data_IF_508259052090
#
_entry.id   IF_508259052090
#
_cell.length_a   1.000
_cell.length_b   1.000
_cell.length_c   1.000
_cell.angle_alpha   90.00
_cell.angle_beta   90.00
_cell.angle_gamma   90.00
#
_symmetry.space_group_name_H-M   'P 1'
#
loop_
_entity.id
_entity.type
_entity.pdbx_description
1 polymer ?
#
# COMPACT_ATOMS: atom_id res chain seq x y z
N UNK A 1 -9.01 -8.05 4.17
CA UNK A 1 -9.35 -6.78 3.61
C UNK A 1 -7.39 -6.70 3.58
N UNK A 2 -7.26 -5.97 2.58
CA UNK A 2 -5.70 -5.59 2.11
C UNK A 2 -5.83 -4.10 2.61
N UNK A 3 -4.91 -4.12 3.86
CA UNK A 3 -4.64 -2.60 4.54
C UNK A 3 -3.51 -2.09 3.73
N UNK A 4 -3.50 -1.20 2.64
CA UNK A 4 -2.52 -0.38 2.03
C UNK A 4 -2.72 0.95 3.41
N UNK A 5 -1.37 1.51 3.65
CA UNK A 5 -1.45 2.28 4.13
C UNK A 5 -0.40 3.89 3.50
N UNK A 6 -0.90 4.60 2.66
CA UNK A 6 -0.50 6.38 1.76
C UNK A 6 -0.75 7.15 2.80
N UNK A 7 0.75 7.47 3.71
CA UNK A 7 0.73 9.22 3.98
C UNK A 7 1.28 10.17 3.07
N UNK A 8 0.64 11.07 3.47
CA UNK A 8 0.34 12.34 3.03
C UNK A 8 1.53 13.80 3.59
N UNK A 9 1.88 14.19 3.78
CA UNK A 9 2.41 15.68 4.89
C UNK A 9 2.79 17.04 4.17
N UNK A 10 2.50 18.06 4.61
CA UNK A 10 2.67 19.29 4.09
C UNK A 10 3.55 19.71 5.18
N UNK A 11 4.64 20.51 4.65
CA UNK A 11 6.04 21.08 5.11
C UNK A 11 5.85 21.77 6.48
N UNK A 12 5.15 21.19 7.82
CA UNK A 12 5.96 21.83 9.45
C UNK A 12 5.49 21.07 9.95
N UNK A 13 6.22 20.85 10.98
CA UNK A 13 6.07 20.00 12.24
C UNK A 13 4.87 19.22 12.63
N UNK A 14 5.09 17.83 13.16
CA UNK A 14 4.04 17.27 13.62
C UNK A 14 3.00 16.42 12.64
N UNK A 15 3.30 14.99 12.02
CA UNK A 15 4.36 15.43 11.02
C UNK A 15 3.44 14.58 9.76
N UNK A 16 2.28 13.91 9.63
CA UNK A 16 1.24 13.84 9.15
C UNK A 16 -0.06 14.38 8.22
N UNK A 17 -0.45 14.93 7.76
CA UNK A 17 -1.46 15.54 7.33
C UNK A 17 -2.54 15.24 7.01
N UNK A 18 -2.38 13.56 6.34
CA UNK A 18 -2.99 12.57 5.59
C UNK A 18 -3.20 11.80 5.53
N UNK A 19 -3.78 10.42 6.01
CA UNK A 19 -3.66 8.73 5.81
C UNK A 19 -4.87 8.71 4.64
N UNK A 20 -4.52 8.16 3.29
CA UNK A 20 -5.53 7.42 2.63
C UNK A 20 -5.38 5.93 3.12
N UNK A 21 -6.14 5.29 3.20
CA UNK A 21 -5.83 4.09 2.73
C UNK A 21 -6.71 3.05 1.97
N UNK A 22 -6.17 2.28 1.53
CA UNK A 22 -6.64 2.21 -0.28
C UNK A 22 -7.32 0.75 0.42
N UNK A 23 -8.68 0.57 -0.23
CA UNK A 23 -9.52 -0.67 0.10
C UNK A 23 -9.87 -1.25 -1.16
N UNK A 24 -9.46 -2.48 -1.72
CA UNK A 24 -9.42 -3.15 -2.10
C UNK A 24 -10.98 -3.66 -2.86
N UNK A 25 -11.74 -3.17 -4.24
CA UNK A 25 -12.92 -3.96 -4.09
C UNK A 25 -13.93 -3.38 -3.44
N UNK A 26 -14.26 -2.23 -2.88
CA UNK A 26 -14.98 -1.50 -1.94
C UNK A 26 -15.98 -0.98 -3.50
N UNK A 27 -17.24 -1.11 -3.52
CA UNK A 27 -18.39 -0.57 -4.47
C UNK A 27 -18.74 1.16 -4.82
N UNK A 28 -18.19 2.01 -3.57
CA UNK A 28 -18.23 2.68 -3.44
C UNK A 28 -17.40 4.24 -2.08
N UNK A 29 -16.91 5.35 -2.13
CA UNK A 29 -16.06 5.66 -1.39
C UNK A 29 -16.80 5.73 0.20
N UNK A 30 -18.26 5.56 0.19
CA UNK A 30 -18.85 5.39 1.29
C UNK A 30 -18.70 4.10 1.96
N UNK A 31 -18.48 2.62 0.67
CA UNK A 31 -18.29 1.47 1.27
C UNK A 31 -16.52 1.29 1.68
N UNK A 32 -16.06 2.36 1.22
CA UNK A 32 -14.40 2.11 1.37
C UNK A 32 -14.60 2.69 2.95
N UNK A 33 -14.86 3.84 3.23
CA UNK A 33 -14.66 4.15 4.66
C UNK A 33 -15.18 3.31 5.52
N UNK A 34 -16.48 2.59 5.36
CA UNK A 34 -17.21 2.03 6.07
C UNK A 34 -16.28 0.66 6.34
N UNK A 35 -15.90 0.31 5.64
CA UNK A 35 -15.06 -1.44 5.53
C UNK A 35 -13.74 -1.30 6.59
N UNK A 36 -12.80 0.37 6.42
CA UNK A 36 -12.12 0.65 6.94
C UNK A 36 -12.20 0.85 8.43
N UNK A 37 -13.36 1.74 8.60
CA UNK A 37 -13.80 1.87 10.11
C UNK A 37 -13.88 0.65 10.89
N UNK A 38 -14.85 -0.19 10.31
CA UNK A 38 -15.51 -1.55 10.63
C UNK A 38 -14.25 -2.40 11.32
N UNK A 39 -13.29 -2.13 10.25
CA UNK A 39 -12.06 -3.23 10.44
C UNK A 39 -10.63 -2.63 11.62
N UNK A 40 -11.13 -1.12 11.79
CA UNK A 40 -10.07 -0.45 13.05
C UNK A 40 -11.07 -0.88 14.59
N UNK A 41 -12.50 -0.87 14.07
CA UNK A 41 -13.30 -1.12 15.02
C UNK A 41 -12.71 -2.54 15.51
N UNK A 42 -13.06 -3.47 15.08
CA UNK A 42 -12.88 -4.89 15.19
C UNK A 42 -11.77 -5.08 15.95
N UNK A 43 -10.29 -4.37 15.52
CA UNK A 43 -8.60 -4.52 16.01
C UNK A 43 -8.86 -3.21 17.15
N UNK A 44 -10.01 -2.85 17.97
CA UNK A 44 -9.88 -1.93 18.56
C UNK A 44 -9.34 -0.89 19.05
N UNK A 45 -8.48 -0.21 17.68
CA UNK A 45 -8.01 0.83 17.24
C UNK A 45 -8.76 2.12 17.29
N UNK A 46 -10.23 1.73 16.36
CA UNK A 46 -11.15 3.37 15.98
C UNK A 46 -11.29 3.96 17.31
N UNK A 47 -11.50 3.21 18.85
CA UNK A 47 -12.00 4.30 19.96
C UNK A 47 -10.89 4.97 20.44
N UNK A 48 -9.82 4.01 20.04
CA UNK A 48 -8.21 4.55 21.00
C UNK A 48 -7.47 5.84 20.20
N UNK A 49 -8.03 6.44 18.91
CA UNK A 49 -7.69 7.43 18.19
C UNK A 49 -8.83 8.35 18.44
N UNK A 50 -7.70 9.55 18.54
CA UNK A 50 -8.49 10.92 18.85
C UNK A 50 -9.07 11.52 17.71
N UNK A 51 -10.14 12.02 18.05
CA UNK A 51 -11.27 12.84 17.27
C UNK A 51 -10.23 13.47 15.72
N UNK A 52 -9.17 14.30 16.28
CA UNK A 52 -8.32 14.62 15.09
C UNK A 52 -7.48 13.51 14.16
N UNK A 53 -7.30 12.56 14.66
CA UNK A 53 -6.92 11.09 13.76
C UNK A 53 -7.37 10.61 13.13
N UNK A 54 -8.97 10.40 13.91
CA UNK A 54 -10.18 9.68 13.35
C UNK A 54 -10.04 10.38 11.21
N UNK A 55 -10.14 12.12 11.51
CA UNK A 55 -10.25 12.58 10.56
C UNK A 55 -9.13 12.63 9.34
N UNK A 56 -8.32 11.96 9.45
CA UNK A 56 -7.13 11.87 8.79
C UNK A 56 -7.06 10.57 7.99
N UNK A 57 -8.13 9.82 8.79
CA UNK A 57 -7.88 8.60 7.75
C UNK A 57 -8.91 8.42 7.09
N UNK A 58 -8.74 8.76 5.17
CA UNK A 58 -9.64 8.41 4.17
C UNK A 58 -9.25 7.24 3.46
N UNK A 59 -10.15 6.37 3.46
CA UNK A 59 -10.53 5.16 2.39
C UNK A 59 -10.62 5.53 1.18
N UNK A 60 -9.70 5.12 0.15
CA UNK A 60 -10.22 5.55 -1.27
C UNK A 60 -10.53 3.97 -1.54
N UNK A 61 -11.82 3.92 -2.67
CA UNK A 61 -12.06 2.75 -3.64
C UNK A 61 -10.99 2.85 -4.74
N UNK A 62 -10.42 1.02 -4.89
CA UNK A 62 -9.04 1.13 -5.34
C UNK A 62 -9.11 -0.49 -6.18
N UNK A 63 -8.55 -0.53 -6.93
CA UNK A 63 -8.37 -1.78 -7.89
C UNK A 63 -6.29 -1.62 -8.50
N UNK A 64 -5.76 -2.61 -7.28
CA UNK A 64 -4.19 -2.34 -7.49
C UNK A 64 -3.95 -2.86 -9.18
N UNK A 65 -4.42 -4.08 -9.70
CA UNK A 65 -4.85 -4.10 -11.04
C UNK A 65 -4.09 -2.99 -12.31
N UNK A 66 -5.23 -1.99 -11.56
CA UNK A 66 -5.38 -1.01 -12.47
C UNK A 66 -4.33 -0.02 -12.81
N UNK A 67 -3.66 0.36 -13.56
CA UNK A 67 -2.29 1.58 -13.37
C UNK A 67 -2.62 2.87 -12.59
N UNK A 68 -4.12 3.47 -12.46
CA UNK A 68 -4.04 4.30 -12.13
C UNK A 68 -5.43 3.68 -10.35
N UNK A 69 -4.56 2.51 -10.20
CA UNK A 69 -5.05 1.94 -8.76
C UNK A 69 -7.18 1.61 -8.78
N UNK A 70 -7.51 2.32 -10.13
CA UNK A 70 -9.07 2.39 -9.95
C UNK A 70 -9.34 3.83 -9.62
N UNK A 71 -8.66 4.47 -9.55
CA UNK A 71 -8.75 5.73 -9.30
C UNK A 71 -9.22 6.88 -10.49
N UNK A 72 -10.55 7.56 -10.47
CA UNK A 72 -10.20 8.68 -11.70
C UNK A 72 -9.07 9.51 -11.15
N UNK A 73 -8.80 10.20 -12.85
CA UNK A 73 -7.36 10.89 -12.97
C UNK A 73 -7.16 12.19 -12.29
N UNK A 74 -8.41 12.77 -11.71
CA UNK A 74 -8.01 13.69 -10.84
C UNK A 74 -7.98 13.45 -8.85
N UNK A 75 -8.03 12.43 -9.03
CA UNK A 75 -7.80 11.74 -7.30
C UNK A 75 -6.85 11.37 -8.09
N UNK A 76 -6.52 10.36 -8.83
CA UNK A 76 -5.01 10.33 -8.66
C UNK A 76 -4.40 10.84 -8.60
N UNK A 77 -3.66 12.10 -9.33
CA UNK A 77 -3.25 13.22 -9.69
C UNK A 77 -3.10 13.97 -8.25
N UNK A 78 -3.76 14.19 -7.64
CA UNK A 78 -4.11 14.76 -6.31
C UNK A 78 -3.39 14.14 -5.83
N UNK A 79 -3.46 12.44 -5.00
CA UNK A 79 -2.74 11.75 -4.47
C UNK A 79 -1.12 11.52 -4.92
N UNK A 80 -0.80 11.93 -6.40
CA UNK A 80 0.61 11.41 -6.65
C UNK A 80 1.19 12.82 -6.21
N UNK A 81 0.72 14.12 -6.25
CA UNK A 81 1.22 15.48 -5.95
C UNK A 81 1.61 15.55 -4.48
N UNK A 82 0.39 14.71 -3.83
CA UNK A 82 0.57 15.39 -2.18
C UNK A 82 1.30 13.67 -1.65
N UNK A 83 1.51 12.75 -2.26
CA UNK A 83 1.79 11.45 -1.55
C UNK A 83 3.56 11.63 -1.25
N UNK A 84 4.02 11.02 -0.15
CA UNK A 84 5.39 11.11 0.88
C UNK A 84 5.62 9.95 0.55
N UNK A 85 4.88 8.98 1.31
CA UNK A 85 5.01 7.40 1.53
C UNK A 85 4.11 6.29 1.22
N UNK A 86 4.31 5.02 0.44
CA UNK A 86 3.49 3.83 0.48
C UNK A 86 3.79 2.83 1.87
N UNK A 87 2.88 2.57 2.43
CA UNK A 87 3.37 1.23 3.28
C UNK A 87 2.30 0.06 2.94
N UNK A 88 3.06 -0.59 2.35
CA UNK A 88 2.41 -1.46 1.39
C UNK A 88 2.64 -3.39 2.20
N UNK A 89 1.50 -3.77 3.06
CA UNK A 89 1.30 -4.95 3.77
C UNK A 89 0.15 -5.95 3.15
N UNK A 90 0.29 -6.81 2.05
CA UNK A 90 -0.31 -7.55 1.82
C UNK A 90 -0.83 -8.62 1.76
N UNK A 91 -2.38 -9.06 2.24
CA UNK A 91 -2.81 -9.94 3.20
C UNK A 91 -3.25 -11.56 2.37
N UNK A 92 -3.17 -11.24 1.05
CA UNK A 92 -3.35 -12.50 0.26
C UNK A 92 -2.70 -13.34 -0.07
N UNK A 93 -2.48 -14.32 1.32
CA UNK A 93 -2.04 -15.88 1.50
C UNK A 93 -2.58 -17.01 1.12
N UNK A 94 -2.85 -17.37 -0.26
CA UNK A 94 -2.95 -18.78 -0.56
C UNK A 94 -1.72 -19.82 -1.26
N UNK A 95 -1.78 -20.55 -0.41
CA UNK A 95 -0.74 -21.30 -0.85
C UNK A 95 -0.93 -22.54 -1.90
N UNK A 96 -2.48 -22.49 -1.77
CA UNK A 96 -2.74 -23.43 -2.83
C UNK A 96 -3.03 -22.99 -4.30
N UNK A 97 -2.45 -21.58 -4.65
CA UNK A 97 -2.67 -20.98 -5.78
C UNK A 97 -1.10 -21.22 -6.57
N UNK A 98 -1.18 -20.86 -7.73
CA UNK A 98 0.33 -20.78 -8.57
C UNK A 98 0.92 -19.33 -8.24
N UNK A 99 2.43 -19.07 -8.39
CA UNK A 99 2.58 -17.71 -8.32
C UNK A 99 2.01 -16.94 -9.56
N UNK A 100 1.54 -17.51 -10.46
CA UNK A 100 1.22 -16.98 -12.02
C UNK A 100 -0.39 -16.15 -11.48
N UNK A 101 -1.28 -17.12 -10.50
CA UNK A 101 -2.22 -16.57 -10.13
C UNK A 101 -2.40 -14.99 -9.20
N UNK A 102 -1.09 -15.09 -8.96
CA UNK A 102 -0.64 -13.62 -8.14
C UNK A 102 -0.13 -12.77 -8.68
N UNK A 103 -0.57 -12.74 -10.40
CA UNK A 103 0.22 -11.99 -11.70
C UNK A 103 -0.68 -10.58 -11.67
N UNK A 104 -2.07 -10.90 -11.47
CA UNK A 104 -2.54 -9.81 -11.79
C UNK A 104 -2.93 -8.66 -10.45
N UNK A 105 -3.27 -9.44 -9.62
CA UNK A 105 -3.46 -8.79 -8.08
C UNK A 105 -2.57 -8.56 -7.32
N UNK A 106 -1.80 -9.01 -7.03
CA UNK A 106 -0.31 -8.73 -6.22
C UNK A 106 0.90 -8.33 -6.63
N UNK A 107 1.48 -8.75 -7.82
CA UNK A 107 2.64 -8.69 -8.33
C UNK A 107 2.18 -7.12 -9.36
N UNK A 108 1.04 -6.89 -9.81
CA UNK A 108 1.02 -5.33 -10.74
C UNK A 108 0.45 -4.77 -10.09
N UNK A 109 0.05 -4.75 -8.92
CA UNK A 109 -0.75 -3.89 -7.12
C UNK A 109 0.74 -3.12 -7.24
N UNK A 110 1.80 -4.22 -6.71
CA UNK A 110 3.20 -3.50 -6.29
C UNK A 110 3.82 -2.93 -7.20
N UNK A 111 3.79 -3.04 -8.60
CA UNK A 111 4.34 -2.71 -9.52
C UNK A 111 3.83 -0.75 -9.84
N UNK A 112 2.09 -1.20 -10.00
CA UNK A 112 1.65 0.16 -10.17
C UNK A 112 1.94 1.10 -8.50
N UNK A 113 1.71 0.36 -7.78
CA UNK A 113 2.08 1.80 -6.16
C UNK A 113 3.41 1.94 -6.57
N UNK A 114 4.55 1.40 -7.21
CA UNK A 114 5.62 1.77 -7.04
C UNK A 114 5.85 3.15 -8.15
N UNK A 115 5.32 2.88 -9.33
CA UNK A 115 5.07 3.85 -10.18
C UNK A 115 4.31 4.86 -9.86
N UNK A 116 3.36 5.19 -8.95
CA UNK A 116 2.78 5.99 -8.37
C UNK A 116 4.42 6.97 -7.58
N UNK A 117 4.80 5.98 -6.21
CA UNK A 117 5.76 6.42 -5.73
C UNK A 117 6.64 7.53 -6.37
N UNK A 118 7.56 6.94 -8.02
CA UNK A 118 8.16 7.60 -9.03
C UNK A 118 7.38 8.93 -9.80
N UNK A 119 6.18 8.69 -10.03
CA UNK A 119 5.15 9.87 -9.79
C UNK A 119 5.21 10.73 -9.84
N UNK A 120 5.95 11.01 -8.33
CA UNK A 120 5.69 12.12 -7.01
C UNK A 120 6.37 13.13 -7.87
N UNK A 121 5.93 14.41 -8.15
CA UNK A 121 6.51 15.34 -8.55
C UNK A 121 7.70 15.94 -8.18
N UNK A 122 9.01 16.41 -8.06
CA UNK A 122 10.24 16.85 -7.63
C UNK A 122 11.61 15.70 -7.88
N UNK A 123 12.52 16.32 -7.34
CA UNK A 123 14.04 15.32 -7.40
C UNK A 123 13.91 14.63 -6.40
N UNK A 124 12.94 14.16 -5.87
CA UNK A 124 12.64 12.88 -4.88
C UNK A 124 11.91 12.04 -5.01
N UNK A 125 11.64 10.90 -5.21
CA UNK A 125 10.07 10.10 -4.90
C UNK A 125 10.10 9.69 -3.64
N UNK A 126 8.56 9.46 -3.70
CA UNK A 126 8.15 8.98 -2.55
C UNK A 126 8.48 7.73 -1.50
N UNK A 127 9.04 7.25 -0.87
CA UNK A 127 9.47 6.36 -0.30
C UNK A 127 8.44 5.24 -0.06
N UNK A 128 8.68 4.05 -0.64
CA UNK A 128 7.86 2.18 -0.94
C UNK A 128 8.88 1.94 0.43
N UNK A 129 7.52 1.82 1.52
CA UNK A 129 7.62 0.54 2.39
C UNK A 129 7.68 -1.03 2.02
N UNK A 130 7.92 -1.75 1.50
CA UNK A 130 7.26 -3.68 1.77
C UNK A 130 7.30 -4.16 2.81
N UNK A 131 6.32 -4.54 3.22
CA UNK A 131 6.29 -5.51 4.05
C UNK A 131 6.43 -7.28 3.32
N UNK A 132 7.55 -7.80 3.56
CA UNK A 132 7.52 -9.37 3.19
C UNK A 132 7.39 -10.16 3.80
N UNK A 133 7.36 -11.50 3.42
CA UNK A 133 7.43 -12.19 4.72
C UNK A 133 8.80 -13.65 4.31
N UNK A 134 9.18 -14.57 5.49
CA UNK A 134 9.85 -14.93 5.92
C UNK A 134 9.78 -16.39 4.71
N UNK A 135 8.70 -16.54 4.36
CA UNK A 135 8.04 -17.77 3.14
C UNK A 135 8.52 -17.53 1.88
N UNK A 136 9.60 -15.76 1.67
CA UNK A 136 9.82 -15.97 0.44
C UNK A 136 11.12 -16.58 0.47
N UNK A 137 12.11 -16.76 1.39
CA UNK A 137 13.59 -17.49 1.33
C UNK A 137 12.70 -18.86 1.83
N UNK A 138 12.24 -19.54 1.84
CA UNK A 138 11.85 -21.18 2.14
C UNK A 138 12.18 -22.20 1.12
N UNK A 139 13.01 -21.45 0.28
CA UNK A 139 13.26 -22.32 -1.01
C UNK A 139 14.69 -21.88 -1.46
N UNK A 140 14.89 -21.09 -0.45
CA UNK A 140 16.47 -20.89 -0.70
C UNK A 140 17.43 -21.89 -0.51
N UNK A 141 18.16 -22.11 -1.12
CA UNK A 141 19.41 -23.36 -1.21
C UNK A 141 20.23 -23.48 -0.50
N UNK A 142 20.36 -22.40 -0.04
CA UNK A 142 22.07 -22.13 0.79
C UNK A 142 20.77 -21.79 2.39
N UNK A 143 22.22 -22.16 3.45
CA UNK A 143 21.80 -22.34 4.75
C UNK A 143 22.24 -20.84 5.93
N UNK A 144 22.35 -20.38 5.11
CA UNK A 144 23.11 -19.04 5.46
C UNK A 144 22.20 -17.89 4.28
N UNK A 145 22.25 -16.76 4.59
CA UNK A 145 22.23 -15.54 3.58
C UNK A 145 23.47 -15.08 3.96
N UNK A 146 23.89 -15.18 2.95
CA UNK A 146 25.32 -14.09 2.68
C UNK A 146 24.92 -12.47 2.88
N UNK A 147 26.12 -11.84 3.79
CA UNK A 147 25.02 -10.29 3.88
C UNK A 147 26.22 -9.16 2.58
N UNK A 148 26.55 -10.14 1.85
CA UNK A 148 27.01 -9.75 0.37
C UNK A 148 25.66 -9.43 -0.89
N UNK A 149 25.62 -8.62 -1.78
CA UNK A 149 25.03 -8.33 -2.82
C UNK A 149 24.88 -9.78 -3.54
N UNK A 150 23.61 -10.00 -4.24
CA UNK A 150 23.52 -11.34 -4.31
C UNK A 150 23.23 -10.62 -5.75
N UNK A 151 24.61 -11.05 -6.56
CA UNK A 151 24.44 -11.17 -8.33
C UNK A 151 23.43 -11.64 -9.00
N UNK A 152 22.64 -10.92 -9.27
CA UNK A 152 21.59 -11.77 -10.04
C UNK A 152 21.74 -11.74 -11.58
N UNK A 153 21.70 -12.91 -12.12
CA UNK A 153 22.42 -13.41 -13.51
C UNK A 153 20.98 -13.33 -14.08
N UNK A 154 19.93 -13.26 -13.64
CA UNK A 154 18.79 -13.18 -14.27
C UNK A 154 17.93 -11.69 -14.27
N UNK A 155 18.54 -10.67 -13.53
CA UNK A 155 17.78 -9.49 -13.59
C UNK A 155 18.34 -8.74 -14.72
#
# INVERSE_FOLDING_TARGET
MQDLIVKYSNFQSSAISRLSTISCAPKDDQDAQRRVQESLQQRKIYNSLSPAARQKTHALPSDLPDPQLGLDSKTYQSVTKNLRSVIHCPWSVNFNLSLSSFKKDCIAGVRHLIDLCLAVPGSKPASFDFCSSVSTVSKFPQLHTPETMVELDWA
#
